data_IF_307740333408
#
_entry.id   IF_307740333408
#
_cell.length_a   1.000
_cell.length_b   1.000
_cell.length_c   1.000
_cell.angle_alpha   90.00
_cell.angle_beta   90.00
_cell.angle_gamma   90.00
#
_symmetry.space_group_name_H-M   'P 1'
#
loop_
_entity.id
_entity.type
_entity.pdbx_description
1 polymer ?
#
# COMPACT_ATOMS: atom_id res chain seq x y z
N UNK A 1 12.58 43.97 -6.96
CA UNK A 1 12.14 43.07 -5.71
C UNK A 1 11.58 42.05 -6.89
N UNK A 2 12.49 41.05 -6.50
CA UNK A 2 11.58 39.73 -7.23
C UNK A 2 11.04 38.60 -6.23
N UNK A 3 10.03 38.61 -6.02
CA UNK A 3 9.21 38.04 -5.50
C UNK A 3 9.40 36.53 -5.51
N UNK A 4 10.30 35.54 -4.63
CA UNK A 4 10.10 34.35 -5.32
C UNK A 4 8.95 33.67 -4.65
N UNK A 5 8.02 33.44 -5.32
CA UNK A 5 7.06 32.25 -5.48
C UNK A 5 8.00 30.87 -5.54
N UNK A 6 7.86 30.33 -3.69
CA UNK A 6 7.71 29.17 -3.10
C UNK A 6 6.22 28.57 -3.67
N UNK A 7 6.56 28.03 -4.57
CA UNK A 7 5.35 26.77 -4.65
C UNK A 7 5.07 26.16 -3.66
N UNK A 8 4.20 26.01 -2.57
CA UNK A 8 3.61 25.56 -1.40
C UNK A 8 3.26 23.88 -2.30
N UNK A 9 3.96 23.38 -2.04
CA UNK A 9 3.31 21.70 -2.43
C UNK A 9 2.32 21.62 -1.98
N UNK A 10 1.57 21.38 -2.63
CA UNK A 10 0.20 21.14 -2.26
C UNK A 10 -0.40 19.94 -2.61
N UNK A 11 -1.21 19.31 -1.84
CA UNK A 11 -2.03 18.00 -1.61
C UNK A 11 -2.26 17.38 -3.11
N UNK A 12 -1.83 15.94 -4.00
CA UNK A 12 -2.53 15.81 -5.28
C UNK A 12 -4.16 15.39 -4.69
N UNK A 13 -4.91 15.96 -5.93
CA UNK A 13 -6.09 15.49 -5.80
C UNK A 13 -6.35 14.22 -6.76
N UNK A 14 -7.50 13.80 -6.51
CA UNK A 14 -8.08 12.69 -6.85
C UNK A 14 -8.26 12.33 -8.12
N UNK A 15 -8.17 13.20 -8.78
CA UNK A 15 -8.26 12.95 -9.92
C UNK A 15 -6.64 13.38 -10.68
N UNK A 16 -5.52 13.78 -10.01
CA UNK A 16 -4.31 13.46 -10.48
C UNK A 16 -4.27 11.75 -10.32
N UNK A 17 -4.57 11.79 -8.75
CA UNK A 17 -3.94 10.49 -8.69
C UNK A 17 -4.64 9.16 -9.31
N UNK A 18 -5.98 9.29 -9.93
CA UNK A 18 -6.07 8.44 -10.81
C UNK A 18 -5.75 8.86 -12.23
N UNK A 19 -5.49 10.04 -12.46
CA UNK A 19 -4.62 9.95 -13.84
C UNK A 19 -2.71 9.58 -13.79
N UNK A 20 -2.22 9.91 -12.86
CA UNK A 20 -0.88 8.64 -12.74
C UNK A 20 -1.12 7.70 -12.28
N UNK A 21 -2.31 7.11 -11.99
CA UNK A 21 -2.08 5.45 -11.81
C UNK A 21 -3.06 5.01 -13.39
N UNK A 22 -3.72 5.39 -13.85
CA UNK A 22 -3.98 5.11 -15.54
C UNK A 22 -2.40 4.94 -16.09
N UNK A 23 -1.51 6.33 -15.94
CA UNK A 23 -0.31 6.19 -16.72
C UNK A 23 0.79 5.07 -16.61
N UNK A 24 0.97 4.67 -15.03
CA UNK A 24 1.31 4.18 -14.61
C UNK A 24 1.60 2.18 -14.61
N UNK A 25 0.47 2.00 -14.25
CA UNK A 25 -0.13 0.86 -13.86
C UNK A 25 -1.61 0.99 -14.57
N UNK A 26 -1.67 0.94 -16.09
CA UNK A 26 -2.86 1.21 -17.03
C UNK A 26 -4.11 -0.49 -16.48
N UNK A 27 -3.43 -1.34 -16.42
CA UNK A 27 -4.39 -2.71 -15.75
C UNK A 27 -5.10 -2.84 -14.57
N UNK A 28 -4.75 -1.46 -13.80
CA UNK A 28 -5.34 -1.23 -12.41
C UNK A 28 -6.70 -0.54 -13.10
N UNK A 29 -7.76 -1.34 -12.36
CA UNK A 29 -9.17 -0.84 -12.59
C UNK A 29 -9.02 0.07 -11.76
N UNK A 30 -10.09 1.25 -11.74
CA UNK A 30 -10.26 2.51 -10.82
C UNK A 30 -11.87 2.76 -10.34
N UNK A 31 -12.23 2.56 -9.06
CA UNK A 31 -13.41 2.39 -8.89
C UNK A 31 -13.54 4.00 -8.11
N UNK A 32 -15.07 4.22 -8.13
CA UNK A 32 -14.99 5.80 -7.00
C UNK A 32 -15.58 5.23 -6.08
N UNK A 33 -15.40 5.32 -5.08
CA UNK A 33 -15.71 4.86 -3.10
C UNK A 33 -16.48 6.29 -3.05
N UNK A 34 -16.96 6.07 -1.69
CA UNK A 34 -17.36 7.17 -1.08
C UNK A 34 -16.30 7.62 -0.18
N UNK A 35 -16.43 9.05 -0.05
CA UNK A 35 -14.92 10.27 0.18
C UNK A 35 -13.61 9.53 -0.26
N UNK A 36 -13.27 8.73 -1.49
CA UNK A 36 -12.18 8.78 -2.19
C UNK A 36 -11.95 7.23 -3.52
N UNK A 37 -11.22 6.74 -3.86
CA UNK A 37 -11.05 6.20 -4.86
C UNK A 37 -10.37 5.05 -4.33
N UNK A 38 -10.17 3.60 -4.91
CA UNK A 38 -10.11 2.42 -4.94
C UNK A 38 -9.29 1.62 -6.39
N UNK A 39 -8.42 1.00 -6.86
CA UNK A 39 -8.21 0.45 -7.49
C UNK A 39 -7.77 -0.67 -7.16
N UNK A 40 -8.17 -1.54 -8.44
CA UNK A 40 -7.96 -3.27 -7.99
C UNK A 40 -7.53 -3.59 -9.65
N UNK A 41 -6.32 -4.36 -9.28
CA UNK A 41 -5.40 -4.84 -10.40
C UNK A 41 -4.47 -6.21 -9.96
N UNK A 42 -3.51 -6.63 -10.72
CA UNK A 42 -2.29 -7.63 -10.24
C UNK A 42 -1.36 -7.48 -10.02
N UNK A 43 -0.09 -7.74 -9.39
CA UNK A 43 1.10 -7.58 -9.38
C UNK A 43 1.64 -8.59 -9.17
N UNK A 44 2.79 -8.75 -10.15
CA UNK A 44 3.75 -9.97 -10.26
C UNK A 44 5.07 -9.35 -9.62
N UNK A 45 5.62 -9.17 -8.34
CA UNK A 45 6.56 -9.04 -7.93
C UNK A 45 8.05 -9.10 -8.35
N UNK A 46 8.58 -10.72 -9.03
CA UNK A 46 9.40 -11.33 -9.85
C UNK A 46 8.73 -12.18 -11.18
N UNK A 47 9.42 -12.76 -12.52
CA UNK A 47 9.00 -13.33 -13.45
C UNK A 47 8.40 -14.58 -12.63
N UNK A 48 9.07 -14.51 -11.56
CA UNK A 48 8.75 -16.34 -10.91
C UNK A 48 7.77 -16.67 -10.16
N UNK A 49 7.16 -14.93 -9.41
CA UNK A 49 6.57 -14.47 -8.20
C UNK A 49 5.31 -15.38 -8.93
N UNK A 50 4.54 -15.29 -7.86
CA UNK A 50 3.03 -15.57 -7.34
C UNK A 50 2.17 -14.38 -8.30
N UNK A 51 1.23 -14.13 -9.16
CA UNK A 51 0.48 -12.96 -9.52
C UNK A 51 -0.77 -13.25 -8.59
N UNK A 52 -0.39 -11.77 -7.82
CA UNK A 52 -1.21 -11.06 -6.71
C UNK A 52 -2.19 -10.34 -7.47
N UNK A 53 -3.64 -10.66 -6.99
CA UNK A 53 -5.11 -9.90 -7.66
C UNK A 53 -4.98 -8.79 -5.47
N UNK A 54 -4.90 -7.53 -6.27
CA UNK A 54 -4.27 -6.49 -4.99
C UNK A 54 -5.46 -4.94 -4.99
N UNK A 55 -5.91 -4.81 -4.06
CA UNK A 55 -6.60 -3.55 -3.91
C UNK A 55 -6.07 -2.69 -2.97
N UNK A 56 -5.93 -1.28 -3.53
CA UNK A 56 -5.57 -0.02 -3.12
C UNK A 56 -6.86 0.61 -2.90
N UNK A 57 -7.60 1.50 -1.69
CA UNK A 57 -8.03 2.21 -1.30
C UNK A 57 -7.28 3.66 -0.72
N UNK A 58 -7.95 4.24 -1.06
CA UNK A 58 -7.15 5.88 -0.72
C UNK A 58 -8.22 6.96 -0.19
N UNK A 59 -8.61 7.27 0.90
CA UNK A 59 -9.69 8.58 1.24
C UNK A 59 -8.47 9.90 1.51
N UNK A 60 -8.53 11.01 1.14
CA UNK A 60 -7.77 12.02 1.53
C UNK A 60 -8.21 12.55 3.04
N UNK A 61 -9.18 12.29 3.36
CA UNK A 61 -9.49 12.48 4.85
C UNK A 61 -8.79 11.55 5.91
N UNK A 62 -8.68 10.28 5.65
CA UNK A 62 -8.00 9.12 5.91
C UNK A 62 -6.21 9.60 6.15
N UNK A 63 -5.94 10.21 5.43
CA UNK A 63 -3.85 10.55 5.02
C UNK A 63 -3.60 9.73 5.31
N UNK A 64 -4.02 8.15 4.55
CA UNK A 64 -3.74 6.78 4.69
C UNK A 64 -3.99 5.59 3.55
N UNK A 65 -3.04 5.27 2.56
CA UNK A 65 -3.35 4.51 1.62
C UNK A 65 -3.86 3.25 2.63
N UNK A 66 -5.00 2.43 2.09
CA UNK A 66 -4.61 1.06 2.36
C UNK A 66 -4.77 -0.09 1.55
N UNK A 67 -3.67 -1.07 1.71
CA UNK A 67 -3.40 -2.35 0.57
C UNK A 67 -3.72 -3.56 0.98
N UNK A 68 -4.31 -4.05 0.06
CA UNK A 68 -5.03 -5.18 0.06
C UNK A 68 -4.60 -6.36 -0.36
N UNK A 69 -4.42 -7.90 -0.40
CA UNK A 69 -4.19 -8.65 -1.53
C UNK A 69 -5.50 -9.18 -1.19
N UNK A 70 -5.67 -9.58 -1.94
CA UNK A 70 -7.44 -10.42 -2.49
C UNK A 70 -7.09 -11.99 -2.53
N UNK A 71 -6.13 -11.80 -3.57
CA UNK A 71 -5.73 -13.33 -3.94
C UNK A 71 -4.25 -13.41 -4.97
N UNK A 72 -3.78 -14.42 -4.35
CA UNK A 72 -4.62 -15.85 -3.49
C UNK A 72 -4.32 -15.37 -1.55
N UNK A 73 -4.68 -15.57 -1.08
CA UNK A 73 -5.11 -15.17 0.39
C UNK A 73 -3.59 -15.64 1.05
N UNK A 74 -3.50 -14.40 1.86
CA UNK A 74 -2.25 -14.31 2.16
C UNK A 74 -1.95 -15.40 3.92
N UNK A 75 -0.88 -16.33 3.84
CA UNK A 75 -1.18 -17.20 4.99
C UNK A 75 0.22 -17.28 6.02
N UNK A 76 0.28 -18.00 6.67
CA UNK A 76 1.21 -17.64 7.92
C UNK A 76 2.30 -18.86 7.62
N UNK A 77 3.39 -18.31 7.47
CA UNK A 77 4.85 -19.74 7.39
C UNK A 77 4.25 -20.91 8.37
N UNK A 78 4.60 -21.95 8.39
CA UNK A 78 4.30 -22.94 9.05
C UNK A 78 5.47 -22.67 10.09
N UNK A 79 5.27 -22.91 11.62
CA UNK A 79 5.63 -22.65 12.82
C UNK A 79 6.26 -21.05 12.97
N UNK A 80 5.27 -20.21 12.69
CA UNK A 80 4.99 -18.80 12.79
C UNK A 80 3.60 -18.51 13.04
N UNK A 81 3.51 -17.39 14.08
CA UNK A 81 2.08 -16.65 14.87
C UNK A 81 1.95 -15.73 14.07
N UNK A 82 2.54 -15.18 12.98
CA UNK A 82 2.35 -14.39 12.57
C UNK A 82 2.66 -13.80 10.96
N UNK A 83 2.23 -13.28 10.00
CA UNK A 83 2.99 -12.97 8.97
C UNK A 83 4.13 -11.11 9.15
N UNK A 84 4.97 -11.26 9.27
CA UNK A 84 5.65 -10.41 9.73
C UNK A 84 5.23 -8.87 8.58
N UNK A 85 5.38 -8.05 9.26
CA UNK A 85 5.46 -6.72 8.35
C UNK A 85 3.83 -6.46 8.10
N UNK A 86 2.76 -6.45 9.20
CA UNK A 86 1.45 -6.42 8.97
C UNK A 86 1.04 -5.57 10.03
N UNK A 87 0.16 -4.72 9.58
CA UNK A 87 -0.90 -3.65 9.91
C UNK A 87 -2.11 -4.91 11.07
N UNK A 88 -2.79 -4.48 11.54
CA UNK A 88 -3.90 -5.34 12.29
C UNK A 88 -4.75 -6.10 10.91
N UNK A 89 -5.02 -7.08 11.19
CA UNK A 89 -6.00 -7.78 9.74
C UNK A 89 -5.07 -8.43 8.67
N UNK A 90 -3.88 -8.69 9.38
CA UNK A 90 -2.95 -9.01 7.95
C UNK A 90 -2.94 -7.91 6.61
N UNK A 91 -3.04 -6.64 6.94
CA UNK A 91 -2.78 -6.01 5.67
C UNK A 91 -1.01 -5.57 5.60
N UNK A 92 -0.61 -5.58 4.58
CA UNK A 92 0.92 -5.18 4.66
C UNK A 92 1.04 -4.00 5.12
N UNK A 93 2.24 -3.93 5.90
CA UNK A 93 2.68 -2.81 6.32
C UNK A 93 3.49 -2.26 4.82
N UNK A 94 2.96 -1.17 4.83
CA UNK A 94 4.30 -0.40 3.25
C UNK A 94 4.85 0.73 3.83
N UNK A 95 4.73 1.41 4.94
CA UNK A 95 5.39 2.42 5.84
C UNK A 95 4.70 2.38 6.84
N UNK A 96 5.42 3.49 7.86
CA UNK A 96 4.91 3.42 9.25
C UNK A 96 4.06 4.71 9.21
N UNK A 97 2.52 4.33 9.81
CA UNK A 97 1.59 5.16 9.98
C UNK A 97 2.41 6.86 11.01
N UNK A 98 2.20 8.23 11.02
CA UNK A 98 2.53 8.99 11.61
C UNK A 98 4.69 9.27 11.46
N UNK A 99 4.72 8.54 10.58
CA UNK A 99 6.00 9.33 10.29
C UNK A 99 5.77 9.78 8.55
N UNK A 100 6.96 10.49 8.65
CA UNK A 100 7.25 11.29 6.57
C UNK A 100 7.10 9.99 5.56
N UNK A 101 6.97 8.99 6.15
CA UNK A 101 7.40 8.29 4.66
C UNK A 101 6.29 8.31 3.70
N UNK A 102 5.58 8.08 4.38
CA UNK A 102 4.10 8.30 3.18
C UNK A 102 3.47 10.22 3.45
N UNK A 103 3.27 10.45 1.90
CA UNK A 103 2.07 11.93 2.78
C UNK A 103 1.39 12.11 1.08
N UNK A 104 0.15 13.07 1.58
CA UNK A 104 -0.39 13.19 0.11
C UNK A 104 -0.16 14.23 -0.92
N UNK A 105 1.39 13.70 -0.84
CA UNK A 105 1.50 14.91 -1.80
C UNK A 105 2.62 14.11 -2.84
N UNK A 106 2.67 12.52 -2.40
CA UNK A 106 3.09 11.37 -3.07
C UNK A 106 1.90 10.84 -4.17
N UNK A 107 2.70 10.59 -5.65
CA UNK A 107 1.92 9.71 -5.88
C UNK A 107 1.73 7.75 -5.69
N UNK A 108 0.48 7.55 -5.67
CA UNK A 108 0.14 5.79 -4.85
C UNK A 108 1.06 5.19 -6.17
N UNK A 109 0.66 5.44 -7.38
CA UNK A 109 1.43 4.89 -8.43
C UNK A 109 2.26 4.55 -8.24
N UNK A 110 3.49 5.59 -8.04
CA UNK A 110 5.00 5.50 -7.77
C UNK A 110 5.40 5.69 -5.92
N UNK A 111 4.94 5.13 -5.00
CA UNK A 111 4.89 4.54 -3.79
C UNK A 111 4.17 3.62 -3.44
N UNK A 112 2.76 3.71 -2.93
CA UNK A 112 2.10 2.40 -2.99
C UNK A 112 2.15 1.47 -3.70
N UNK A 113 1.87 1.55 -4.94
CA UNK A 113 2.31 0.08 -6.06
C UNK A 113 3.40 -0.43 -5.93
N UNK A 114 4.56 0.48 -5.53
CA UNK A 114 5.82 -0.78 -5.96
C UNK A 114 6.25 -0.82 -4.15
N UNK A 115 5.51 -0.10 -3.46
CA UNK A 115 5.82 -0.57 -2.32
C UNK A 115 5.54 -1.82 -2.16
N UNK A 116 3.98 -2.22 -2.31
CA UNK A 116 3.17 -3.49 -2.07
C UNK A 116 3.92 -4.50 -2.85
N UNK A 117 4.35 -4.01 -4.39
CA UNK A 117 5.14 -5.35 -4.74
C UNK A 117 6.46 -5.79 -4.28
N UNK A 118 7.25 -4.90 -3.42
CA UNK A 118 7.70 -5.55 -2.64
C UNK A 118 7.84 -6.17 -1.40
N UNK A 119 6.76 -5.57 -0.66
CA UNK A 119 6.49 -6.62 0.27
C UNK A 119 5.92 -7.23 -0.13
N UNK A 120 4.98 -7.61 -1.00
CA UNK A 120 5.18 -9.40 -1.82
C UNK A 120 5.93 -9.82 -2.19
N UNK A 121 7.10 -9.57 -2.96
CA UNK A 121 8.38 -10.25 -2.84
C UNK A 121 8.97 -10.79 -1.96
N UNK A 122 9.57 -9.92 -0.33
CA UNK A 122 9.56 -10.22 0.52
C UNK A 122 8.83 -10.97 1.60
N UNK A 123 7.27 -11.30 1.28
CA UNK A 123 6.51 -12.21 1.55
C UNK A 123 7.03 -13.53 1.13
N UNK A 124 7.10 -13.42 -0.64
CA UNK A 124 7.48 -14.94 -0.73
C UNK A 124 8.84 -15.40 -0.47
N UNK A 125 10.09 -14.73 0.09
CA UNK A 125 11.25 -14.76 0.28
C UNK A 125 11.07 -15.21 1.73
N UNK A 126 10.29 -14.92 2.95
CA UNK A 126 10.21 -15.30 4.06
C UNK A 126 10.20 -16.71 3.83
N UNK A 127 9.01 -16.59 3.41
CA UNK A 127 8.74 -18.15 2.90
C UNK A 127 9.20 -19.52 2.65
N UNK A 128 10.66 -19.12 1.81
CA UNK A 128 11.44 -19.63 1.52
C UNK A 128 12.57 -19.76 2.49
N UNK A 129 13.02 -18.86 3.34
CA UNK A 129 14.46 -18.56 3.79
C UNK A 129 13.96 -19.11 4.84
N UNK A 130 13.38 -18.66 5.76
CA UNK A 130 13.27 -18.23 7.20
C UNK A 130 13.16 -16.86 8.07
N UNK A 131 13.28 -15.69 7.06
CA UNK A 131 13.71 -14.62 7.03
C UNK A 131 13.39 -13.34 6.70
N UNK A 132 13.04 -12.30 7.27
CA UNK A 132 12.24 -11.29 6.88
C UNK A 132 13.57 -10.54 6.63
N UNK A 133 13.38 -10.40 5.00
CA UNK A 133 14.20 -9.68 4.43
C UNK A 133 13.71 -8.57 4.16
N UNK A 134 12.78 -7.58 4.55
CA UNK A 134 12.39 -6.76 4.04
C UNK A 134 12.57 -5.00 4.72
N UNK A 135 12.98 -5.44 5.63
CA UNK A 135 13.59 -4.36 6.53
C UNK A 135 12.03 -3.87 7.01
N UNK A 136 12.15 -2.77 7.39
CA UNK A 136 11.19 -1.31 8.13
C UNK A 136 11.29 -1.96 9.60
N UNK A 137 10.39 -0.85 9.92
CA UNK A 137 10.01 -0.63 11.32
C UNK A 137 8.88 -1.52 11.82
N UNK A 138 8.92 -2.68 12.28
CA UNK A 138 7.33 -3.12 12.78
C UNK A 138 6.15 -2.27 13.26
N UNK A 139 4.97 -2.29 12.95
CA UNK A 139 4.10 -1.39 13.81
C UNK A 139 3.84 -2.27 14.80
N UNK A 140 4.32 -1.91 16.14
CA UNK A 140 3.37 -1.97 17.30
C UNK A 140 2.07 -2.23 17.09
N UNK A 141 1.02 -3.47 17.43
CA UNK A 141 -0.39 -3.47 17.47
C UNK A 141 -0.96 -2.46 18.42
N UNK A 142 -1.25 -1.25 18.36
CA UNK A 142 -2.76 -0.76 18.71
C UNK A 142 -3.88 -1.20 17.98
N UNK A 143 -4.78 -1.90 18.87
CA UNK A 143 -5.79 -2.78 18.32
C UNK A 143 -7.50 -1.83 17.54
N UNK A 144 -6.87 -0.09 18.36
CA UNK A 144 -8.35 0.75 18.12
C UNK A 144 -8.55 1.37 16.87
N UNK A 145 -8.22 1.43 15.53
CA UNK A 145 -8.60 2.22 14.33
C UNK A 145 -8.88 1.77 13.16
N UNK A 146 -9.22 -0.10 13.02
CA UNK A 146 -9.30 -1.06 11.88
C UNK A 146 -10.92 -1.48 11.97
N UNK A 147 -11.72 -1.42 13.06
CA UNK A 147 -12.51 -1.98 13.41
C UNK A 147 -13.76 -1.95 12.73
N UNK A 148 -14.09 -0.75 12.45
CA UNK A 148 -15.45 0.53 12.22
C UNK A 148 -15.49 0.98 10.65
N UNK A 149 -15.07 0.32 9.61
CA UNK A 149 -15.14 0.41 7.71
C UNK A 149 -15.47 -0.98 7.12
N UNK A 150 -16.16 -1.90 8.00
CA UNK A 150 -16.45 -3.69 7.46
C UNK A 150 -18.21 -3.33 7.50
N UNK A 151 -18.74 -2.11 6.43
CA UNK A 151 -19.78 -2.07 6.13
C UNK A 151 -20.49 -1.86 5.00
#
# INVERSE_FOLDING_TARGET
>A
MVTKYFKTKRKLTLAEQRYFMSEVVPEFKCDKISGGLSWTGYLQPAPISFNYKVKIVYRPESYSPKAYVLEPKLFIREGETSIPHVYSGQRPCLYLPGTREWSPLMYISKTIVPWLSLWLFYYEMWHITGEWLGGGVHPTTNKEEDTLEIE
#
